data_IF_789240716996
#
_entry.id   IF_789240716996
#
_cell.length_a   1.000
_cell.length_b   1.000
_cell.length_c   1.000
_cell.angle_alpha   90.00
_cell.angle_beta   90.00
_cell.angle_gamma   90.00
#
_symmetry.space_group_name_H-M   'P 1'
#
loop_
_entity.id
_entity.type
_entity.pdbx_description
1 polymer ?
#
# COMPACT_ATOMS: atom_id res chain seq x y z
N UNK A 1 -39.79 29.71 -8.17
CA UNK A 1 -39.95 28.17 -8.62
C UNK A 1 -38.83 27.44 -7.45
N UNK A 2 -39.74 26.74 -6.37
CA UNK A 2 -38.70 26.12 -5.28
C UNK A 2 -37.95 25.32 -5.49
N UNK A 3 -36.76 25.05 -5.11
CA UNK A 3 -35.48 24.14 -5.10
C UNK A 3 -35.64 23.21 -3.92
N UNK A 4 -35.61 21.78 -4.52
CA UNK A 4 -36.53 20.98 -3.56
C UNK A 4 -35.15 19.98 -3.45
N UNK A 5 -34.11 20.61 -2.38
CA UNK A 5 -32.51 19.82 -2.47
C UNK A 5 -32.74 18.54 -1.36
N UNK A 6 -33.31 17.32 -2.12
CA UNK A 6 -33.43 16.40 -0.94
C UNK A 6 -31.88 15.52 -0.37
N UNK A 7 -31.37 15.82 0.46
CA UNK A 7 -30.82 15.61 1.18
C UNK A 7 -30.39 13.78 1.30
N UNK A 8 -29.14 13.29 0.23
CA UNK A 8 -29.26 12.04 0.62
C UNK A 8 -28.53 11.68 2.26
N UNK A 9 -29.56 11.13 2.85
CA UNK A 9 -29.18 10.40 4.26
C UNK A 9 -28.33 9.04 4.31
N UNK A 10 -27.64 8.39 4.54
CA UNK A 10 -27.35 7.02 4.02
C UNK A 10 -27.77 6.45 5.79
N UNK A 11 -28.97 6.09 5.20
CA UNK A 11 -29.85 4.93 6.17
C UNK A 11 -28.89 3.59 6.36
N UNK A 12 -28.57 3.20 7.61
CA UNK A 12 -27.86 1.86 8.10
C UNK A 12 -29.12 0.89 8.20
N UNK A 13 -29.45 -0.21 7.58
CA UNK A 13 -30.29 -0.80 8.55
C UNK A 13 -29.62 -1.30 9.71
N UNK A 14 -30.44 -1.03 10.72
CA UNK A 14 -30.00 -2.22 11.66
C UNK A 14 -30.20 -3.47 11.59
N UNK A 15 -29.17 -4.20 11.84
CA UNK A 15 -29.59 -5.50 11.87
C UNK A 15 -30.65 -6.21 12.87
N UNK A 16 -31.46 -7.02 13.14
CA UNK A 16 -32.43 -7.50 13.93
C UNK A 16 -31.62 -8.41 15.31
N UNK A 17 -31.57 -8.04 16.40
CA UNK A 17 -31.28 -8.70 17.03
C UNK A 17 -31.92 -9.69 17.45
N UNK A 18 -31.55 -11.19 17.15
CA UNK A 18 -32.92 -12.42 17.92
C UNK A 18 -32.31 -12.51 18.74
N UNK A 19 -33.16 -11.98 19.79
CA UNK A 19 -33.22 -12.56 20.99
C UNK A 19 -32.82 -13.80 21.62
N UNK A 20 -32.45 -14.07 22.39
CA UNK A 20 -31.72 -15.57 22.84
C UNK A 20 -33.28 -15.85 24.10
N UNK A 21 -33.23 -17.21 24.29
CA UNK A 21 -34.48 -17.28 24.93
C UNK A 21 -33.83 -17.34 26.92
N UNK A 22 -34.80 -16.39 27.22
CA UNK A 22 -34.51 -15.70 28.64
C UNK A 22 -34.94 -17.11 29.75
N UNK A 23 -33.93 -17.71 30.19
CA UNK A 23 -34.29 -18.91 30.59
C UNK A 23 -34.86 -18.07 32.84
N UNK A 24 -36.33 -18.34 32.97
CA UNK A 24 -36.89 -17.94 33.70
C UNK A 24 -35.59 -18.63 35.44
N UNK A 25 -35.94 -17.94 36.23
CA UNK A 25 -34.64 -18.39 37.28
C UNK A 25 -36.31 -18.45 38.30
N UNK A 26 -36.29 -19.82 39.09
CA UNK A 26 -37.18 -19.78 40.02
C UNK A 26 -37.79 -19.01 41.31
N UNK A 27 -38.27 -18.17 41.48
CA UNK A 27 -38.72 -17.17 42.57
C UNK A 27 -38.69 -17.68 43.78
N UNK A 28 -38.07 -16.82 45.08
CA UNK A 28 -37.13 -17.12 46.25
C UNK A 28 -38.64 -16.56 47.23
N UNK A 29 -39.67 -16.17 47.16
CA UNK A 29 -40.81 -15.46 47.74
C UNK A 29 -41.79 -16.30 47.85
N UNK A 30 -41.80 -17.32 47.52
CA UNK A 30 -43.64 -18.06 47.32
C UNK A 30 -43.60 -19.46 47.49
N UNK A 31 -42.87 -19.88 49.24
CA UNK A 31 -42.81 -20.56 50.14
C UNK A 31 -43.00 -20.50 50.85
N UNK A 32 -44.12 -20.54 52.03
CA UNK A 32 -44.30 -20.51 53.32
C UNK A 32 -44.55 -21.45 54.06
N UNK A 33 -43.36 -22.63 54.07
CA UNK A 33 -43.45 -23.86 54.57
C UNK A 33 -42.79 -24.07 55.58
N UNK A 34 -42.93 -24.07 57.29
CA UNK A 34 -42.52 -24.03 57.77
C UNK A 34 -41.43 -25.21 58.79
N UNK A 35 -40.35 -25.07 57.50
CA UNK A 35 -39.24 -26.39 58.25
C UNK A 35 -38.04 -25.90 57.80
N UNK A 36 -37.32 -25.70 58.92
CA UNK A 36 -35.40 -25.60 58.98
C UNK A 36 -34.99 -25.01 58.13
N UNK A 37 -34.28 -24.25 57.39
CA UNK A 37 -33.81 -23.81 55.89
C UNK A 37 -32.30 -25.51 56.23
N UNK A 38 -32.68 -26.54 55.74
CA UNK A 38 -31.67 -27.48 55.80
C UNK A 38 -30.21 -27.04 55.55
N UNK A 39 -28.98 -27.24 55.88
CA UNK A 39 -28.06 -26.79 55.98
C UNK A 39 -27.20 -27.21 54.51
N UNK A 40 -26.16 -26.50 54.41
CA UNK A 40 -25.97 -26.52 52.75
C UNK A 40 -24.90 -28.30 52.58
N UNK A 41 -24.62 -28.61 54.18
CA UNK A 41 -24.02 -29.82 53.70
C UNK A 41 -25.10 -31.29 53.94
N UNK A 42 -26.27 -31.03 55.18
CA UNK A 42 -27.49 -31.83 54.31
C UNK A 42 -28.03 -31.94 53.72
N UNK A 43 -28.29 -30.89 52.63
CA UNK A 43 -28.57 -31.00 51.22
C UNK A 43 -27.64 -31.51 50.71
N UNK A 44 -26.42 -31.61 49.97
CA UNK A 44 -25.77 -31.98 49.75
C UNK A 44 -25.89 -33.68 50.20
N UNK A 45 -25.68 -34.06 50.92
CA UNK A 45 -25.98 -35.68 51.78
C UNK A 45 -26.97 -36.38 51.36
N UNK A 46 -28.01 -35.59 51.66
CA UNK A 46 -29.30 -36.08 50.86
C UNK A 46 -29.12 -36.33 49.17
N UNK A 47 -28.60 -35.30 48.87
CA UNK A 47 -28.45 -35.65 47.02
C UNK A 47 -28.10 -37.03 46.95
N UNK A 48 -26.67 -36.83 47.64
CA UNK A 48 -25.52 -37.73 47.30
C UNK A 48 -25.70 -39.54 47.80
N UNK A 49 -26.33 -38.96 49.00
CA UNK A 49 -27.39 -40.87 49.91
C UNK A 49 -27.65 -41.61 48.77
N UNK A 50 -29.04 -41.15 47.77
CA UNK A 50 -29.17 -41.98 47.06
C UNK A 50 -28.69 -42.62 45.97
N UNK A 51 -27.54 -42.57 45.76
CA UNK A 51 -26.75 -42.75 44.19
C UNK A 51 -25.25 -44.06 44.82
N UNK A 52 -24.74 -43.58 46.81
CA UNK A 52 -23.61 -44.17 47.54
C UNK A 52 -23.69 -45.93 46.90
N UNK A 53 -24.32 -46.58 46.96
CA UNK A 53 -24.21 -47.79 46.71
C UNK A 53 -24.19 -48.18 45.05
N UNK A 54 -24.52 -47.19 43.82
CA UNK A 54 -24.19 -47.23 42.73
C UNK A 54 -22.96 -47.05 42.04
N UNK A 55 -22.53 -45.61 42.57
CA UNK A 55 -20.87 -45.10 42.79
C UNK A 55 -19.82 -46.47 43.65
N UNK A 56 -20.12 -46.96 44.63
CA UNK A 56 -19.56 -48.25 44.56
C UNK A 56 -19.33 -49.09 43.70
N UNK A 57 -20.25 -49.69 43.13
CA UNK A 57 -20.51 -50.72 42.09
C UNK A 57 -19.79 -49.77 40.78
N UNK A 58 -19.16 -48.44 40.59
CA UNK A 58 -18.70 -47.73 39.30
C UNK A 58 -17.32 -47.50 39.91
N UNK A 59 -16.97 -47.69 40.83
CA UNK A 59 -15.51 -47.49 41.60
C UNK A 59 -15.22 -48.89 41.85
N UNK A 60 -15.97 -49.86 41.91
CA UNK A 60 -15.22 -51.27 42.09
C UNK A 60 -14.75 -52.09 40.41
N UNK A 61 -15.81 -51.41 40.04
CA UNK A 61 -15.42 -51.93 38.26
C UNK A 61 -14.24 -51.01 37.85
N UNK A 62 -14.24 -49.89 38.17
CA UNK A 62 -13.03 -49.14 37.28
C UNK A 62 -11.76 -49.63 37.91
N UNK A 63 -11.56 -50.11 39.50
CA UNK A 63 -10.68 -50.26 40.08
C UNK A 63 -10.29 -51.80 39.17
N UNK A 64 -11.38 -52.66 39.15
CA UNK A 64 -11.05 -54.28 38.67
C UNK A 64 -10.61 -53.92 37.23
N UNK A 65 -10.89 -52.91 36.85
CA UNK A 65 -9.97 -52.87 35.35
C UNK A 65 -8.98 -51.92 35.38
N UNK A 66 -8.62 -50.69 36.19
CA UNK A 66 -7.36 -49.98 36.28
C UNK A 66 -7.34 -49.80 38.10
N UNK A 67 -6.08 -50.90 38.76
CA UNK A 67 -6.09 -50.41 39.60
C UNK A 67 -5.46 -48.67 39.89
N UNK A 68 -4.69 -47.92 39.00
CA UNK A 68 -4.26 -46.97 39.14
C UNK A 68 -4.96 -45.41 38.70
N UNK A 69 -6.71 -46.22 38.43
CA UNK A 69 -7.14 -45.22 37.93
C UNK A 69 -7.98 -43.97 38.60
N UNK A 70 -7.20 -44.08 40.10
CA UNK A 70 -7.70 -42.59 40.93
C UNK A 70 -6.67 -42.26 41.35
N UNK A 71 -5.35 -42.51 41.51
CA UNK A 71 -4.34 -41.78 41.56
C UNK A 71 -3.94 -40.60 40.98
N UNK A 72 -4.25 -39.59 41.12
CA UNK A 72 -4.66 -38.52 40.50
C UNK A 72 -3.42 -37.64 40.80
N UNK A 73 -2.91 -37.64 42.31
CA UNK A 73 -1.76 -36.95 42.93
C UNK A 73 -0.38 -37.18 42.48
N UNK A 74 -0.53 -38.51 41.90
CA UNK A 74 0.94 -39.44 41.61
C UNK A 74 1.26 -38.53 40.01
N UNK A 75 0.54 -38.56 39.10
CA UNK A 75 0.71 -38.36 37.50
C UNK A 75 0.06 -36.62 37.51
N UNK A 76 -0.16 -35.55 38.60
CA UNK A 76 -0.38 -34.30 38.61
C UNK A 76 0.77 -33.82 38.55
N UNK A 77 1.74 -33.99 39.10
CA UNK A 77 3.88 -33.15 38.96
C UNK A 77 3.79 -33.28 37.60
N UNK A 78 3.62 -34.73 36.89
CA UNK A 78 4.09 -34.74 35.60
C UNK A 78 3.75 -34.55 34.64
N UNK A 79 1.79 -34.07 34.75
CA UNK A 79 1.03 -33.37 33.69
C UNK A 79 1.47 -31.98 33.93
N UNK A 80 2.21 -31.39 34.88
CA UNK A 80 2.14 -30.09 34.96
C UNK A 80 3.79 -29.58 34.21
N UNK A 81 4.59 -30.77 34.75
CA UNK A 81 5.94 -30.73 34.62
C UNK A 81 5.69 -30.29 32.37
N UNK A 82 4.81 -31.50 31.78
CA UNK A 82 4.73 -31.55 30.43
C UNK A 82 3.88 -30.13 30.18
N UNK A 83 2.77 -29.63 30.64
CA UNK A 83 2.54 -28.28 30.35
C UNK A 83 3.59 -27.08 30.40
N UNK A 84 4.36 -27.38 31.69
CA UNK A 84 5.19 -26.20 31.36
C UNK A 84 5.98 -26.33 30.19
N UNK A 85 6.98 -27.27 29.86
CA UNK A 85 7.56 -27.76 28.82
C UNK A 85 6.80 -27.02 27.51
N UNK A 86 5.34 -27.74 27.64
CA UNK A 86 5.38 -27.03 26.13
C UNK A 86 4.72 -25.96 26.13
N UNK A 87 4.68 -25.02 27.42
CA UNK A 87 3.84 -23.54 27.33
C UNK A 87 5.99 -23.40 27.14
N UNK A 88 6.73 -23.55 27.82
CA UNK A 88 7.98 -22.90 27.46
C UNK A 88 8.42 -23.01 25.95
N UNK A 89 8.45 -24.20 25.03
CA UNK A 89 8.33 -24.28 23.97
C UNK A 89 7.80 -23.45 23.12
N UNK A 90 6.47 -23.13 22.91
CA UNK A 90 5.94 -22.60 22.64
C UNK A 90 6.30 -20.74 23.03
N UNK A 91 6.15 -20.56 24.12
CA UNK A 91 7.17 -19.19 24.32
C UNK A 91 8.34 -18.46 23.64
N UNK A 92 9.12 -19.92 23.24
CA UNK A 92 10.49 -19.87 22.83
C UNK A 92 10.29 -19.99 21.04
N UNK A 93 9.58 -20.29 20.69
CA UNK A 93 8.96 -20.34 19.34
C UNK A 93 8.35 -19.21 18.88
N UNK A 94 7.46 -18.33 20.07
CA UNK A 94 6.55 -17.10 19.57
C UNK A 94 8.08 -16.17 19.68
N UNK A 95 9.11 -16.17 20.66
CA UNK A 95 10.12 -15.35 20.46
C UNK A 95 10.66 -15.11 19.58
N UNK A 96 11.24 -15.81 18.40
CA UNK A 96 11.84 -16.45 17.51
C UNK A 96 11.10 -15.71 15.94
N UNK A 97 9.69 -15.36 16.44
CA UNK A 97 8.84 -15.03 15.82
C UNK A 97 9.01 -13.27 15.80
N UNK A 98 9.32 -12.83 14.55
CA UNK A 98 8.91 -11.18 14.45
C UNK A 98 7.68 -10.77 14.52
N UNK A 99 7.11 -9.62 15.07
CA UNK A 99 5.59 -9.57 15.30
C UNK A 99 5.21 -8.87 13.74
N UNK A 100 3.89 -9.64 12.53
CA UNK A 100 3.35 -9.23 11.75
C UNK A 100 3.41 -8.21 11.59
N UNK A 101 3.38 -6.90 12.41
CA UNK A 101 3.01 -5.73 11.63
C UNK A 101 3.72 -4.68 12.75
N UNK A 102 4.49 -5.10 13.41
CA UNK A 102 5.27 -3.93 14.39
C UNK A 102 6.09 -2.81 13.35
N UNK A 103 6.69 -3.32 12.51
CA UNK A 103 7.22 -2.68 11.67
C UNK A 103 6.42 -2.04 10.88
N UNK A 104 5.54 -2.65 10.45
CA UNK A 104 4.20 -1.36 9.67
C UNK A 104 3.99 0.05 10.36
N UNK A 105 4.03 -0.73 11.53
CA UNK A 105 3.29 0.42 12.55
C UNK A 105 4.61 1.83 12.64
N UNK A 106 5.50 1.25 13.32
CA UNK A 106 6.37 1.97 13.14
C UNK A 106 7.23 2.88 11.58
N UNK A 107 7.26 2.09 10.68
CA UNK A 107 7.18 3.02 9.57
C UNK A 107 6.04 4.02 9.05
N UNK A 108 4.84 3.83 9.51
CA UNK A 108 3.17 5.01 9.40
C UNK A 108 3.45 5.47 10.28
N UNK A 109 4.17 5.54 11.49
CA UNK A 109 4.16 6.27 12.70
C UNK A 109 5.19 7.46 12.38
N UNK A 110 6.58 7.04 11.78
CA UNK A 110 7.14 7.80 11.04
C UNK A 110 6.90 8.60 9.88
N UNK A 111 5.99 7.91 8.83
CA UNK A 111 5.28 8.67 7.89
C UNK A 111 4.41 9.75 8.17
N UNK A 112 3.69 10.00 9.33
CA UNK A 112 2.49 10.59 9.67
C UNK A 112 3.26 11.29 10.24
N UNK A 113 4.74 11.29 11.11
CA UNK A 113 5.18 12.75 11.95
C UNK A 113 5.83 13.54 10.73
N UNK A 114 6.31 12.83 9.19
CA UNK A 114 7.06 14.05 8.28
C UNK A 114 5.66 14.64 7.59
N UNK A 115 5.03 13.56 7.76
CA UNK A 115 3.50 14.45 6.48
C UNK A 115 2.62 15.54 7.39
N UNK A 116 2.85 15.41 8.57
CA UNK A 116 2.61 16.36 10.12
C UNK A 116 3.52 18.34 9.69
N UNK A 117 5.20 17.81 9.30
CA UNK A 117 5.61 18.79 9.13
C UNK A 117 5.59 19.62 7.74
N UNK A 118 5.14 18.52 6.93
CA UNK A 118 4.45 19.20 5.54
C UNK A 118 3.56 19.89 5.45
N UNK A 119 2.62 19.83 6.24
CA UNK A 119 1.17 20.17 6.85
C UNK A 119 1.74 21.98 7.54
N UNK A 120 2.44 21.78 8.63
CA UNK A 120 3.17 22.68 9.26
C UNK A 120 3.81 23.84 8.13
N UNK A 121 4.62 22.97 7.25
CA UNK A 121 5.06 24.13 6.36
C UNK A 121 4.44 24.69 5.56
N UNK A 122 3.64 24.23 4.59
CA UNK A 122 2.19 24.37 4.21
C UNK A 122 1.47 26.23 4.67
N UNK A 123 1.49 25.85 5.97
CA UNK A 123 0.37 26.67 6.99
C UNK A 123 1.54 27.90 6.97
N UNK A 124 3.07 27.26 7.15
CA UNK A 124 4.18 28.80 7.37
C UNK A 124 3.93 29.56 5.95
N UNK A 125 3.87 29.11 4.96
CA UNK A 125 4.09 28.90 3.86
C UNK A 125 2.89 30.34 3.39
N UNK A 126 1.69 29.90 3.58
CA UNK A 126 0.46 31.04 3.59
C UNK A 126 0.62 32.10 4.75
N UNK A 127 1.10 31.82 5.72
CA UNK A 127 1.04 33.03 6.53
C UNK A 127 1.86 34.15 5.70
N UNK A 128 3.73 33.48 5.08
CA UNK A 128 4.62 34.49 5.06
C UNK A 128 4.32 35.00 3.97
N UNK A 129 3.24 34.28 3.19
CA UNK A 129 2.47 35.01 2.24
C UNK A 129 1.19 35.79 1.99
N UNK A 130 0.82 35.81 3.76
CA UNK A 130 -0.10 36.74 3.57
C UNK A 130 0.25 37.96 4.68
N UNK A 131 1.39 37.70 5.01
CA UNK A 131 2.66 38.94 5.88
C UNK A 131 3.26 39.85 4.93
N UNK A 132 3.54 39.55 3.21
CA UNK A 132 3.62 39.91 2.41
C UNK A 132 4.78 40.60 1.88
N UNK A 133 5.66 42.01 2.18
CA UNK A 133 6.93 42.27 2.58
C UNK A 133 7.06 42.95 3.88
N UNK A 134 6.26 42.58 4.31
CA UNK A 134 6.83 43.66 5.89
C UNK A 134 7.84 42.96 6.41
N UNK A 135 8.72 41.61 6.12
CA UNK A 135 9.51 41.13 6.81
C UNK A 135 11.14 40.93 5.71
N UNK A 136 10.85 41.29 4.38
CA UNK A 136 12.10 41.26 3.63
C UNK A 136 13.11 41.65 3.71
N UNK A 137 13.37 43.22 4.51
CA UNK A 137 14.27 43.90 5.13
C UNK A 137 15.17 42.85 6.48
N UNK A 138 14.35 41.78 6.72
CA UNK A 138 15.06 41.57 7.99
C UNK A 138 16.13 40.45 7.75
N UNK A 139 17.16 39.75 8.33
CA UNK A 139 17.89 38.97 8.01
C UNK A 139 17.68 37.20 8.27
N UNK A 140 17.33 36.30 7.55
CA UNK A 140 17.05 35.00 7.82
C UNK A 140 18.32 34.41 8.28
N UNK A 141 18.24 33.81 9.75
CA UNK A 141 19.56 32.88 10.16
C UNK A 141 18.89 30.97 10.03
N UNK A 142 19.38 30.70 9.45
CA UNK A 142 19.13 29.23 8.91
C UNK A 142 20.22 27.92 9.78
N UNK A 143 19.71 27.34 10.99
CA UNK A 143 20.59 26.49 11.46
C UNK A 143 21.29 25.04 10.76
N UNK A 144 22.41 24.53 10.53
CA UNK A 144 22.85 23.48 10.00
C UNK A 144 21.64 22.27 10.40
N UNK A 145 20.72 21.94 11.15
CA UNK A 145 20.00 21.26 12.04
C UNK A 145 18.71 21.49 11.09
N UNK A 146 18.49 23.09 10.95
CA UNK A 146 17.15 22.65 9.99
C UNK A 146 17.40 22.62 8.79
N UNK A 147 18.50 22.83 8.10
CA UNK A 147 19.19 22.35 6.59
C UNK A 147 18.97 21.32 6.32
N UNK A 148 19.13 20.48 7.19
CA UNK A 148 19.06 18.44 7.18
C UNK A 148 17.48 18.15 7.42
N UNK A 149 16.76 19.20 8.18
CA UNK A 149 15.21 19.26 7.98
C UNK A 149 14.56 18.97 6.96
N UNK A 150 15.00 20.53 6.26
CA UNK A 150 14.64 20.95 5.35
C UNK A 150 15.12 19.54 4.02
N UNK A 151 16.20 19.02 3.67
CA UNK A 151 16.36 18.11 2.68
C UNK A 151 15.71 16.76 2.84
N UNK A 152 15.31 16.26 4.23
CA UNK A 152 14.82 15.54 4.63
C UNK A 152 13.09 15.24 4.02
N UNK A 153 12.76 17.01 4.43
CA UNK A 153 11.17 16.68 3.99
C UNK A 153 10.89 16.52 2.30
N UNK A 154 12.47 17.59 1.90
CA UNK A 154 11.99 17.74 0.36
C UNK A 154 12.30 16.42 -0.28
N UNK A 155 13.50 15.70 0.23
CA UNK A 155 12.85 14.27 -0.40
C UNK A 155 12.00 13.55 0.19
N UNK A 156 11.07 13.58 1.11
CA UNK A 156 10.05 12.79 1.43
C UNK A 156 9.12 13.36 0.53
N UNK A 157 9.23 14.55 -0.14
CA UNK A 157 7.82 14.96 -0.85
C UNK A 157 8.17 15.05 -2.22
N UNK A 158 9.44 14.34 -2.53
CA UNK A 158 9.94 13.58 -3.83
C UNK A 158 9.49 12.57 -4.11
N UNK A 159 9.69 11.62 -3.61
CA UNK A 159 8.95 10.27 -3.10
C UNK A 159 7.55 10.39 -3.12
N UNK A 160 6.61 11.35 -2.51
CA UNK A 160 5.37 11.14 -2.54
C UNK A 160 5.23 11.03 -3.56
N UNK A 161 5.54 12.17 -4.61
CA UNK A 161 5.35 12.68 -5.87
C UNK A 161 5.59 12.22 -6.93
N UNK A 162 6.49 11.34 -6.96
CA UNK A 162 7.39 9.74 -7.53
C UNK A 162 5.88 8.65 -7.16
N UNK A 163 5.30 8.53 -6.35
CA UNK A 163 4.51 7.21 -6.09
C UNK A 163 3.40 7.54 -6.56
N UNK A 164 3.24 9.51 -6.30
CA UNK A 164 1.89 9.58 -6.88
C UNK A 164 1.77 9.51 -8.36
N UNK A 165 3.13 9.52 -9.26
CA UNK A 165 2.83 9.69 -10.64
C UNK A 165 2.76 8.50 -10.74
N UNK A 166 3.53 7.14 -10.20
CA UNK A 166 2.95 5.77 -10.39
C UNK A 166 2.04 5.52 -9.95
N UNK A 167 0.93 5.59 -9.04
CA UNK A 167 -0.37 5.36 -8.81
C UNK A 167 -1.28 6.13 -9.95
N UNK A 168 -1.08 7.29 -10.30
CA UNK A 168 -1.69 7.92 -11.68
C UNK A 168 -1.84 7.35 -12.83
N UNK A 169 -0.48 6.64 -13.25
CA UNK A 169 -0.29 5.67 -13.99
C UNK A 169 -1.00 4.47 -14.05
N UNK A 170 -1.05 3.87 -13.10
CA UNK A 170 -1.50 2.74 -12.38
C UNK A 170 -3.59 2.79 -12.12
N UNK A 171 -3.61 4.00 -11.97
CA UNK A 171 -5.21 4.41 -11.57
C UNK A 171 -6.16 3.62 -13.07
N UNK A 172 -7.09 3.06 -11.91
CA UNK A 172 -8.07 1.91 -12.39
C UNK A 172 -8.98 3.21 -13.68
N UNK A 173 -9.02 4.72 -13.13
CA UNK A 173 -9.82 5.39 -14.44
C UNK A 173 -9.18 5.30 -16.08
N UNK A 174 -8.04 5.10 -15.97
CA UNK A 174 -6.92 4.74 -16.87
C UNK A 174 -6.77 3.49 -17.13
N UNK A 175 -7.84 2.36 -17.56
CA UNK A 175 -7.75 0.82 -17.40
C UNK A 175 -7.79 0.57 -18.97
N UNK A 176 -7.98 1.55 -19.93
CA UNK A 176 -8.19 1.23 -21.26
C UNK A 176 -6.60 1.53 -22.13
N UNK A 177 -5.84 2.40 -20.71
CA UNK A 177 -4.24 2.44 -21.20
C UNK A 177 -3.63 1.61 -20.71
N UNK A 178 -4.20 1.12 -19.43
CA UNK A 178 -3.29 -0.43 -18.71
C UNK A 178 -3.54 -1.97 -19.55
N UNK A 179 -4.53 -1.87 -19.80
CA UNK A 179 -4.81 -2.79 -21.23
C UNK A 179 -4.34 -3.01 -22.18
N UNK A 180 -4.13 -1.76 -22.99
CA UNK A 180 -3.09 -1.91 -23.84
C UNK A 180 -1.78 -1.88 -23.75
N UNK A 181 -1.30 -1.50 -22.67
CA UNK A 181 0.39 -1.39 -21.92
C UNK A 181 0.34 -2.97 -21.59
N UNK A 182 -0.23 -3.44 -20.83
CA UNK A 182 -0.35 -5.14 -20.80
C UNK A 182 0.08 -5.87 -21.73
N UNK A 183 -0.43 -5.82 -22.63
CA UNK A 183 0.12 -6.86 -24.28
C UNK A 183 1.76 -6.44 -23.73
N UNK A 184 1.71 -4.81 -24.63
CA UNK A 184 3.28 -4.74 -24.54
C UNK A 184 4.08 -5.36 -23.61
N UNK A 185 3.66 -5.21 -22.81
CA UNK A 185 5.21 -5.65 -21.18
C UNK A 185 4.63 -6.84 -20.98
N UNK A 186 3.65 -7.80 -21.35
CA UNK A 186 3.41 -9.24 -21.38
C UNK A 186 4.65 -9.40 -22.63
N UNK A 187 4.43 -8.93 -24.13
CA UNK A 187 5.17 -9.09 -25.07
C UNK A 187 6.66 -8.92 -25.19
N UNK A 188 7.13 -7.44 -24.42
CA UNK A 188 8.19 -7.38 -23.98
C UNK A 188 9.15 -8.27 -23.28
N UNK A 189 8.44 -9.24 -22.00
CA UNK A 189 8.72 -9.93 -21.44
C UNK A 189 9.14 -11.17 -22.03
N UNK A 190 8.04 -11.87 -23.29
CA UNK A 190 8.20 -12.82 -23.79
C UNK A 190 9.41 -12.51 -25.00
N UNK A 191 9.39 -11.51 -25.55
CA UNK A 191 10.71 -11.63 -26.48
C UNK A 191 11.69 -11.41 -25.73
N UNK A 192 12.52 -10.44 -25.11
CA UNK A 192 13.34 -10.58 -24.15
C UNK A 192 13.42 -11.99 -23.32
N UNK A 193 13.66 -12.89 -24.29
CA UNK A 193 14.54 -14.34 -23.26
C UNK A 193 15.30 -14.44 -22.13
N UNK A 194 15.82 -13.59 -21.71
CA UNK A 194 16.66 -13.05 -20.96
C UNK A 194 15.78 -13.08 -19.64
N UNK A 195 15.88 -14.29 -18.82
CA UNK A 195 15.67 -13.76 -17.21
C UNK A 195 17.07 -13.47 -16.78
N UNK A 196 16.58 -11.74 -16.55
CA UNK A 196 17.61 -11.16 -16.33
C UNK A 196 17.73 -11.00 -14.35
N UNK A 197 18.33 -11.98 -14.44
CA UNK A 197 19.41 -11.82 -13.12
C UNK A 197 20.23 -10.69 -12.91
N UNK A 198 19.56 -9.38 -13.14
CA UNK A 198 20.48 -8.15 -12.96
C UNK A 198 21.30 -8.09 -11.89
N UNK A 199 22.68 -8.81 -12.19
CA UNK A 199 23.78 -8.26 -10.94
C UNK A 199 23.81 -7.02 -10.54
N UNK A 200 23.57 -6.29 -9.41
CA UNK A 200 23.41 -5.24 -8.94
C UNK A 200 24.44 -3.73 -9.23
N UNK A 201 24.98 -3.95 -10.07
CA UNK A 201 26.07 -2.95 -10.90
C UNK A 201 25.64 -2.59 -12.27
N UNK A 202 24.88 -3.73 -13.06
CA UNK A 202 24.40 -3.34 -14.34
C UNK A 202 22.62 -2.78 -13.79
N UNK A 203 22.02 -2.53 -12.79
CA UNK A 203 20.94 -2.02 -12.14
C UNK A 203 20.60 -0.31 -12.20
N UNK A 204 22.56 0.11 -11.71
CA UNK A 204 22.93 1.02 -11.57
C UNK A 204 23.06 2.06 -12.88
N UNK A 205 23.92 0.87 -14.06
CA UNK A 205 23.90 1.57 -15.37
C UNK A 205 22.56 2.01 -15.63
N UNK A 206 22.05 1.13 -16.08
CA UNK A 206 20.45 1.12 -16.70
C UNK A 206 19.39 2.59 -16.16
N UNK A 207 19.88 2.29 -14.77
CA UNK A 207 18.85 3.33 -14.18
C UNK A 207 19.62 4.77 -14.55
N UNK A 208 21.00 4.95 -14.50
CA UNK A 208 21.95 5.90 -14.54
C UNK A 208 21.48 6.66 -16.39
N UNK A 209 21.39 5.51 -17.26
CA UNK A 209 20.77 6.05 -18.37
C UNK A 209 19.70 6.43 -18.84
N UNK A 210 18.21 5.91 -17.59
CA UNK A 210 16.84 6.07 -17.92
C UNK A 210 17.02 7.35 -17.41
N UNK A 211 17.78 8.05 -16.37
CA UNK A 211 18.46 9.28 -15.72
C UNK A 211 18.52 10.30 -16.70
N UNK A 212 19.53 9.84 -17.16
CA UNK A 212 20.08 10.81 -18.12
C UNK A 212 18.91 11.07 -19.35
N UNK A 213 18.24 10.08 -19.72
CA UNK A 213 17.20 10.09 -21.03
C UNK A 213 16.25 11.02 -20.50
N UNK A 214 16.10 10.70 -19.35
CA UNK A 214 14.58 11.89 -18.68
C UNK A 214 15.14 13.10 -18.15
N UNK A 215 16.01 13.47 -17.97
CA UNK A 215 17.21 14.48 -17.94
C UNK A 215 17.00 15.54 -19.64
N UNK A 216 17.00 15.11 -20.73
CA UNK A 216 17.13 15.20 -21.97
C UNK A 216 15.64 15.51 -22.11
N UNK A 217 14.91 14.17 -22.16
CA UNK A 217 13.44 15.22 -22.80
C UNK A 217 12.81 15.71 -21.43
N UNK A 218 13.38 16.46 -20.50
CA UNK A 218 12.86 17.60 -19.42
C UNK A 218 13.40 19.17 -19.98
N UNK A 219 14.38 18.51 -20.47
CA UNK A 219 15.55 19.85 -21.42
C UNK A 219 14.67 19.89 -22.79
N UNK A 220 14.33 19.55 -23.78
CA UNK A 220 13.53 19.37 -25.03
C UNK A 220 12.22 19.80 -24.72
N UNK A 221 11.64 19.05 -23.54
CA UNK A 221 10.00 19.83 -22.87
C UNK A 221 10.58 21.48 -22.62
N UNK A 222 11.39 21.68 -21.46
CA UNK A 222 11.40 23.36 -21.53
C UNK A 222 12.09 23.85 -22.61
N UNK A 223 12.70 23.24 -23.52
CA UNK A 223 13.31 24.46 -24.57
C UNK A 223 11.62 24.22 -26.25
N UNK A 224 10.94 23.60 -26.33
CA UNK A 224 9.81 23.16 -26.45
C UNK A 224 8.49 24.36 -26.00
N UNK A 225 8.63 24.44 -24.47
CA UNK A 225 7.54 25.44 -24.09
C UNK A 225 8.39 26.63 -23.55
N UNK A 226 9.63 27.00 -23.68
CA UNK A 226 10.31 28.26 -24.06
C UNK A 226 9.73 28.92 -25.52
N UNK A 227 9.62 27.50 -26.96
CA UNK A 227 9.47 28.24 -28.15
C UNK A 227 7.96 28.81 -28.27
N UNK A 228 7.09 27.57 -26.93
CA UNK A 228 5.78 28.00 -27.17
C UNK A 228 5.60 29.19 -26.64
N UNK A 229 6.13 29.83 -25.37
CA UNK A 229 5.92 31.42 -24.73
C UNK A 229 6.39 31.96 -25.71
N UNK A 230 7.71 32.32 -26.03
CA UNK A 230 7.89 33.02 -27.42
C UNK A 230 7.04 32.95 -28.79
N UNK A 231 6.60 32.20 -29.07
CA UNK A 231 5.73 32.32 -30.09
C UNK A 231 3.97 32.95 -29.52
N UNK A 232 4.03 33.00 -28.51
CA UNK A 232 2.50 33.69 -27.91
C UNK A 232 2.52 35.13 -27.62
N UNK A 233 3.17 36.19 -27.81
CA UNK A 233 3.55 36.99 -27.45
C UNK A 233 3.31 38.26 -29.16
N UNK A 234 2.90 37.38 -30.11
CA UNK A 234 2.38 38.32 -31.48
C UNK A 234 1.32 38.03 -31.81
N UNK A 235 0.01 39.01 -31.78
CA UNK A 235 -0.90 38.39 -32.48
C UNK A 235 -1.07 38.26 -33.55
N UNK A 236 -1.36 37.09 -34.34
CA UNK A 236 -0.78 36.43 -35.28
C UNK A 236 -2.10 36.82 -36.45
N UNK A 237 -1.70 38.17 -37.12
CA UNK A 237 -2.81 37.85 -38.61
C UNK A 237 -2.16 36.89 -39.76
N UNK A 238 -3.52 36.38 -40.75
CA UNK A 238 -3.53 35.43 -41.14
C UNK A 238 -2.34 35.52 -42.61
N UNK A 239 -1.48 36.64 -42.25
CA UNK A 239 -0.28 36.99 -43.31
C UNK A 239 1.03 36.02 -42.78
N UNK A 240 0.96 36.50 -41.20
CA UNK A 240 1.90 35.71 -40.51
C UNK A 240 1.93 34.02 -40.34
N UNK A 241 0.51 33.31 -40.20
CA UNK A 241 1.09 31.66 -40.24
C UNK A 241 0.88 31.56 -41.92
N UNK A 242 0.88 32.28 -42.94
CA UNK A 242 0.79 31.51 -44.30
C UNK A 242 2.64 31.79 -44.63
N UNK A 243 3.53 33.01 -44.00
CA UNK A 243 5.19 33.00 -43.84
C UNK A 243 5.37 31.81 -42.79
N UNK A 244 4.72 31.60 -41.92
CA UNK A 244 5.88 30.51 -40.84
C UNK A 244 5.07 29.20 -41.61
N UNK A 245 4.38 28.68 -42.43
CA UNK A 245 3.73 27.37 -43.10
C UNK A 245 4.77 27.56 -44.62
N UNK A 246 4.86 28.11 -45.66
CA UNK A 246 5.86 29.22 -46.36
C UNK A 246 7.50 28.46 -45.78
N UNK A 247 7.94 28.86 -44.28
CA UNK A 247 9.22 28.54 -44.50
C UNK A 247 9.26 26.80 -43.50
N UNK A 248 8.36 26.88 -43.56
CA UNK A 248 8.47 25.15 -42.91
C UNK A 248 8.06 24.35 -44.48
N UNK A 249 7.15 24.71 -45.51
CA UNK A 249 7.60 24.19 -46.22
C UNK A 249 8.96 23.93 -46.94
N UNK A 250 9.60 25.25 -47.73
CA UNK A 250 11.21 25.60 -47.89
C UNK A 250 12.05 24.78 -46.96
N UNK A 251 11.70 24.19 -45.75
CA UNK A 251 12.86 23.28 -44.61
C UNK A 251 12.56 22.18 -45.13
N UNK A 252 11.24 22.15 -45.01
CA UNK A 252 11.02 20.53 -45.63
C UNK A 252 11.52 19.87 -47.09
N UNK A 253 11.67 21.26 -48.33
CA UNK A 253 12.00 20.71 -48.99
C UNK A 253 13.86 20.44 -49.10
N UNK A 254 14.22 21.26 -48.46
CA UNK A 254 15.73 20.93 -47.68
C UNK A 254 16.00 19.81 -47.10
N UNK A 255 15.02 18.75 -46.82
CA UNK A 255 14.96 17.39 -46.35
C UNK A 255 15.10 16.19 -47.65
N UNK A 256 14.69 16.50 -48.50
CA UNK A 256 14.50 15.90 -49.99
C UNK A 256 15.24 16.21 -51.00
N UNK A 257 16.63 17.02 -51.00
CA UNK A 257 16.68 17.21 -51.83
C UNK A 257 16.99 16.18 -52.99
N UNK A 258 17.48 16.33 -54.33
CA UNK A 258 17.43 15.06 -55.39
C UNK A 258 18.81 14.26 -54.72
N UNK A 259 19.63 14.96 -54.93
CA UNK A 259 20.96 14.48 -54.30
C UNK A 259 20.96 13.46 -52.80
N UNK A 260 20.26 13.62 -51.73
CA UNK A 260 20.10 13.18 -50.55
C UNK A 260 19.35 11.75 -51.02
N UNK A 261 18.46 12.10 -51.93
CA UNK A 261 17.07 10.82 -52.49
C UNK A 261 18.07 9.39 -53.54
N UNK A 262 19.53 10.25 -54.39
CA UNK A 262 20.48 9.40 -54.65
C UNK A 262 21.18 8.95 -53.70
N UNK A 263 21.62 9.81 -52.97
CA UNK A 263 22.69 8.89 -52.08
C UNK A 263 21.70 7.97 -51.29
N UNK A 264 20.60 8.06 -50.95
CA UNK A 264 19.78 6.78 -50.37
C UNK A 264 19.82 5.77 -51.33
N UNK A 265 19.77 5.75 -52.01
CA UNK A 265 19.61 4.89 -53.59
C UNK A 265 20.35 4.16 -53.76
N UNK A 266 22.01 5.05 -53.89
CA UNK A 266 23.08 4.43 -53.75
C UNK A 266 23.63 3.51 -52.67
N UNK A 267 23.17 4.08 -51.48
CA UNK A 267 23.27 3.49 -50.30
C UNK A 267 22.01 2.00 -50.50
N UNK A 268 21.19 1.96 -50.82
CA UNK A 268 20.10 1.00 -51.16
C UNK A 268 20.86 -0.23 -52.03
N UNK A 269 21.59 0.58 -53.17
CA UNK A 269 21.93 -0.71 -53.90
C UNK A 269 23.09 -1.30 -53.71
N UNK A 270 24.21 -0.51 -52.77
CA UNK A 270 25.04 -0.75 -51.90
C UNK A 270 24.92 -1.78 -51.00
N UNK A 271 23.68 -2.03 -50.35
CA UNK A 271 23.43 -2.72 -49.39
C UNK A 271 22.49 -3.84 -50.32
N UNK A 272 22.20 -3.84 -50.94
CA UNK A 272 21.62 -5.06 -52.04
C UNK A 272 22.45 -5.88 -52.53
N UNK A 273 23.70 -5.47 -53.15
CA UNK A 273 24.78 -5.83 -53.59
C UNK A 273 25.48 -6.55 -52.82
N UNK A 274 25.72 -5.95 -50.67
CA UNK A 274 26.36 -6.76 -49.93
C UNK A 274 25.41 -7.68 -49.38
N UNK A 275 24.21 -7.79 -49.72
CA UNK A 275 23.47 -9.11 -49.61
C UNK A 275 22.59 -8.50 -48.08
N UNK A 276 22.65 -7.02 -47.41
CA UNK A 276 22.42 -7.49 -45.85
C UNK A 276 21.12 -6.77 -46.42
N UNK A 277 20.13 -6.53 -47.28
CA UNK A 277 18.81 -6.53 -47.75
C UNK A 277 17.86 -7.31 -48.25
N UNK A 278 17.07 -8.66 -47.21
CA UNK A 278 16.16 -9.08 -47.63
C UNK A 278 14.90 -8.35 -47.90
N UNK A 279 14.67 -8.60 -49.61
CA UNK A 279 13.31 -8.03 -49.74
C UNK A 279 12.62 -7.93 -48.71
N UNK A 280 11.22 -7.43 -48.47
CA UNK A 280 9.83 -7.57 -47.65
C UNK A 280 9.38 -8.42 -48.78
N UNK A 281 9.07 -9.92 -48.60
CA UNK A 281 7.61 -10.54 -49.12
C UNK A 281 6.55 -10.04 -49.09
#
# INVERSE_FOLDING_TARGET
>A
MSNNLKSLRLLLAKKSETSKPIVAKPSVFGDESDEEPLTASEKFEIKYSSNKSKDQRMVEKVMAEDPNAYKYDEVYDEIEKQKNVKTAEDKAKDKEKAPKYADKIILAHKKRKLEKLLVEERKFKKERASEGTEFDDKEAFVTGAYKKQIEERNKFREEIEKQDYIDSLTKVENQKMWQSGFHRILLNNLTTDEKIEIRGEEKNKFREEIEKQDYIDSLTKVENQKMWQLGFLVSRTNDELHCRLEVIKEVLKQRNTENDIKNAKERYYIRLESGEVTLPV
#
